data_IF_881109162088
#
_entry.id   IF_881109162088
#
_cell.length_a   1.000
_cell.length_b   1.000
_cell.length_c   1.000
_cell.angle_alpha   90.00
_cell.angle_beta   90.00
_cell.angle_gamma   90.00
#
_symmetry.space_group_name_H-M   'P 1'
#
loop_
_entity.id
_entity.type
_entity.pdbx_description
1 polymer ?
#
# COMPACT_ATOMS: atom_id res chain seq x y z
N UNK A 1 56.31 7.57 9.13
CA UNK A 1 55.28 6.56 8.03
C UNK A 1 53.79 6.89 8.30
N UNK A 2 53.18 7.53 7.08
CA UNK A 2 52.18 7.89 7.57
C UNK A 2 50.89 6.40 7.32
N UNK A 3 50.30 6.39 9.02
CA UNK A 3 48.77 5.47 8.82
C UNK A 3 48.14 5.19 7.49
N UNK A 4 47.81 4.39 7.24
CA UNK A 4 46.71 4.10 5.76
C UNK A 4 45.35 3.97 6.53
N UNK A 5 44.86 4.99 6.28
CA UNK A 5 43.50 5.38 6.92
C UNK A 5 42.44 4.14 6.14
N UNK A 6 41.57 3.24 6.84
CA UNK A 6 40.49 2.64 5.79
C UNK A 6 39.22 3.28 6.44
N UNK A 7 38.40 3.09 5.07
CA UNK A 7 37.00 3.95 5.04
C UNK A 7 36.38 2.25 5.01
N UNK A 8 35.79 2.06 5.72
CA UNK A 8 34.44 1.01 5.81
C UNK A 8 33.15 1.33 5.05
N UNK A 9 32.14 1.40 4.22
CA UNK A 9 31.26 1.12 3.62
C UNK A 9 30.36 1.31 4.96
N UNK A 10 29.55 2.07 5.28
CA UNK A 10 28.27 2.53 6.74
C UNK A 10 27.12 1.55 5.76
N UNK A 11 26.90 1.01 6.92
CA UNK A 11 25.19 0.56 7.10
C UNK A 11 24.27 1.71 6.99
N UNK A 12 22.73 1.75 6.81
CA UNK A 12 22.07 2.62 6.98
C UNK A 12 21.99 2.86 8.14
N UNK A 13 21.99 3.92 8.73
CA UNK A 13 20.99 4.38 10.46
C UNK A 13 20.04 4.99 10.07
N UNK A 14 18.79 4.82 10.38
CA UNK A 14 17.92 6.19 10.15
C UNK A 14 18.32 7.27 11.09
N UNK A 15 17.55 8.75 10.42
CA UNK A 15 18.40 9.88 11.32
C UNK A 15 17.29 9.86 12.29
N UNK A 16 17.83 10.74 13.58
CA UNK A 16 16.94 11.56 14.41
C UNK A 16 16.18 11.82 14.03
N UNK A 17 14.47 11.92 14.76
CA UNK A 17 13.34 12.96 13.84
C UNK A 17 12.51 11.80 12.87
N UNK A 18 13.35 11.18 12.28
CA UNK A 18 12.57 10.04 11.46
C UNK A 18 11.25 9.23 11.28
N UNK A 19 10.97 9.50 10.84
CA UNK A 19 9.52 7.97 10.86
C UNK A 19 9.80 6.86 9.67
N UNK A 20 10.05 6.23 10.28
CA UNK A 20 10.30 4.96 9.81
C UNK A 20 8.44 3.75 9.39
N UNK A 21 8.25 4.26 7.84
CA UNK A 21 7.09 3.67 7.47
C UNK A 21 7.21 2.20 6.85
N UNK A 22 6.47 1.51 7.57
CA UNK A 22 6.39 0.04 6.88
C UNK A 22 4.85 0.17 6.06
N UNK A 23 4.91 0.44 4.74
CA UNK A 23 3.64 0.65 3.89
C UNK A 23 3.00 -0.88 2.97
N UNK A 24 1.86 -1.19 3.56
CA UNK A 24 1.10 -2.53 3.42
C UNK A 24 0.31 -2.82 2.40
N UNK A 25 -0.08 -3.38 1.42
CA UNK A 25 -1.04 -3.89 0.71
C UNK A 25 -1.94 -4.54 1.62
N UNK A 26 -3.31 -4.58 1.82
CA UNK A 26 -4.40 -5.61 1.69
C UNK A 26 -3.76 -6.64 1.70
N UNK A 27 -4.51 -7.60 1.99
CA UNK A 27 -4.43 -9.24 1.88
C UNK A 27 -5.51 -9.29 0.60
N UNK A 28 -5.30 -10.66 0.01
CA UNK A 28 -5.94 -10.85 -0.79
C UNK A 28 -7.65 -10.49 -0.92
N UNK A 29 -8.48 -9.98 -1.60
CA UNK A 29 -10.25 -9.86 -1.05
C UNK A 29 -10.82 -10.91 -2.16
N UNK A 30 -12.15 -10.90 -1.40
CA UNK A 30 -12.84 -11.93 -2.63
C UNK A 30 -13.13 -11.70 -3.87
N UNK A 31 -13.00 -12.80 -4.64
CA UNK A 31 -13.09 -12.49 -5.83
C UNK A 31 -13.88 -11.55 -6.54
N UNK A 32 -14.04 -11.11 -7.65
CA UNK A 32 -15.52 -9.77 -8.31
C UNK A 32 -16.15 -10.62 -8.97
N UNK A 33 -17.71 -10.50 -9.01
CA UNK A 33 -18.25 -11.14 -9.66
C UNK A 33 -20.09 -10.23 -10.12
N UNK A 34 -20.36 -10.38 -11.73
CA UNK A 34 -21.34 -10.13 -12.19
C UNK A 34 -22.57 -10.24 -11.14
N UNK A 35 -23.07 -11.38 -10.71
CA UNK A 35 -23.76 -11.58 -9.90
C UNK A 35 -23.94 -10.87 -8.49
N UNK A 36 -22.88 -10.77 -8.05
CA UNK A 36 -22.73 -10.61 -6.66
C UNK A 36 -22.02 -9.20 -6.32
N UNK A 37 -22.06 -8.40 -6.54
CA UNK A 37 -21.20 -7.51 -6.68
C UNK A 37 -21.02 -6.69 -5.01
N UNK A 38 -19.56 -6.21 -5.12
CA UNK A 38 -19.23 -6.03 -3.63
C UNK A 38 -19.83 -5.04 -2.96
N UNK A 39 -20.35 -5.12 -1.65
CA UNK A 39 -20.68 -3.93 -0.66
C UNK A 39 -20.21 -3.01 -1.02
N UNK A 40 -20.88 -1.61 -0.72
CA UNK A 40 -19.89 -0.49 -0.76
C UNK A 40 -20.24 0.19 0.87
N UNK A 41 -19.02 0.87 0.62
CA UNK A 41 -18.89 2.25 1.97
C UNK A 41 -18.30 3.26 1.40
N UNK A 42 -19.13 3.75 1.92
CA UNK A 42 -19.15 5.31 1.22
C UNK A 42 -18.63 5.63 -0.29
N UNK A 43 -19.71 4.51 -1.06
CA UNK A 43 -19.11 4.67 -2.44
C UNK A 43 -18.12 3.58 -3.13
N UNK A 44 -17.17 3.55 -2.17
CA UNK A 44 -16.95 2.41 -2.53
C UNK A 44 -16.53 1.09 -2.20
N UNK A 45 -15.99 -0.04 -3.36
CA UNK A 45 -15.78 -1.26 -3.26
C UNK A 45 -15.53 -1.93 -2.00
N UNK A 46 -15.89 -2.54 -0.89
CA UNK A 46 -15.72 -2.85 0.41
C UNK A 46 -15.75 -4.48 0.39
N UNK A 47 -15.11 -5.68 -0.17
CA UNK A 47 -14.81 -6.76 -0.35
C UNK A 47 -14.62 -7.43 1.32
N UNK A 48 -15.05 -8.35 1.88
CA UNK A 48 -13.33 -8.98 2.69
C UNK A 48 -12.53 -9.57 1.99
N UNK A 49 -11.58 -10.07 2.91
CA UNK A 49 -10.19 -10.64 2.69
C UNK A 49 -11.00 -12.25 1.99
N UNK A 50 -10.36 -12.67 1.26
CA UNK A 50 -10.18 -13.96 0.72
C UNK A 50 -9.51 -14.93 1.86
N UNK A 51 -10.13 -16.05 1.35
CA UNK A 51 -8.92 -17.20 2.35
C UNK A 51 -7.58 -17.31 2.71
N UNK A 52 -7.19 -17.04 1.46
CA UNK A 52 -5.86 -16.98 0.74
C UNK A 52 -5.61 -15.34 1.17
N UNK A 53 -5.77 -14.44 1.47
CA UNK A 53 -5.60 -13.07 1.62
C UNK A 53 -5.60 -12.99 3.56
N UNK A 54 -6.49 -13.89 4.45
CA UNK A 54 -6.47 -14.13 5.49
C UNK A 54 -4.95 -14.58 5.99
N UNK A 55 -4.45 -15.94 5.29
CA UNK A 55 -3.28 -16.40 4.95
C UNK A 55 -2.03 -15.66 5.07
N UNK A 56 -2.41 -14.83 4.31
CA UNK A 56 -1.24 -13.40 3.91
C UNK A 56 -1.11 -12.85 5.14
N UNK A 57 -2.41 -12.30 6.14
CA UNK A 57 -2.42 -11.50 6.86
C UNK A 57 -1.85 -11.99 8.31
N UNK A 58 -1.93 -13.79 8.43
CA UNK A 58 -1.42 -14.23 9.53
C UNK A 58 0.07 -14.09 9.08
N UNK A 59 0.13 -14.33 8.28
CA UNK A 59 2.27 -14.66 7.54
C UNK A 59 2.86 -13.13 8.03
N UNK A 60 1.96 -12.15 7.52
CA UNK A 60 2.54 -10.79 7.51
C UNK A 60 2.73 -10.52 9.67
N UNK A 61 1.38 -10.36 10.05
CA UNK A 61 1.45 -10.81 11.42
C UNK A 61 2.98 -11.15 12.13
N UNK A 62 2.88 -12.54 11.85
CA UNK A 62 4.15 -13.13 12.39
C UNK A 62 5.67 -12.39 11.53
N UNK A 63 5.82 -12.04 11.08
CA UNK A 63 7.08 -11.07 9.99
C UNK A 63 7.15 -10.26 10.72
N UNK A 64 5.83 -9.63 10.97
CA UNK A 64 6.15 -8.51 12.32
C UNK A 64 6.11 -8.48 13.85
N UNK A 65 6.02 -9.25 14.58
CA UNK A 65 5.93 -9.92 15.89
C UNK A 65 7.19 -9.28 15.82
N UNK A 66 8.20 -9.57 15.88
CA UNK A 66 9.73 -9.01 16.53
C UNK A 66 9.91 -7.59 16.10
N UNK A 67 9.42 -6.67 15.40
CA UNK A 67 9.51 -5.15 15.12
C UNK A 67 8.93 -4.82 16.19
N UNK A 68 9.43 -3.77 16.61
CA UNK A 68 9.23 -2.12 17.09
C UNK A 68 8.17 -1.65 16.32
N UNK A 69 7.41 -1.69 16.41
CA UNK A 69 6.08 -0.88 16.39
C UNK A 69 5.11 -0.12 17.15
N UNK A 70 5.10 1.45 16.64
CA UNK A 70 4.51 2.52 17.62
C UNK A 70 3.20 2.57 17.12
N UNK A 71 2.83 2.33 16.34
CA UNK A 71 1.38 2.90 15.85
C UNK A 71 0.94 1.65 14.30
N UNK A 72 -0.56 1.46 14.43
CA UNK A 72 -1.12 0.75 13.09
C UNK A 72 -1.58 1.48 12.44
N UNK A 73 -1.90 2.02 10.90
CA UNK A 73 -3.02 2.35 10.89
C UNK A 73 -4.17 1.82 9.36
N UNK A 74 -4.74 1.83 9.38
CA UNK A 74 -5.48 1.24 8.35
C UNK A 74 -6.84 2.33 7.81
N UNK A 75 -7.84 1.77 6.49
CA UNK A 75 -8.47 2.99 5.64
C UNK A 75 -9.52 2.56 6.69
N UNK A 76 -10.97 3.46 5.81
CA UNK A 76 -12.37 2.78 6.49
C UNK A 76 -12.68 1.65 5.62
N UNK A 77 -11.84 0.88 4.69
CA UNK A 77 -11.91 -0.66 4.05
C UNK A 77 -11.80 -1.72 5.17
N UNK A 78 -12.85 -2.84 5.19
CA UNK A 78 -12.63 -3.60 5.69
C UNK A 78 -11.79 -4.78 5.53
N UNK A 79 -10.89 -4.69 4.18
CA UNK A 79 -9.93 -5.67 3.95
C UNK A 79 -8.50 -5.25 4.64
N UNK A 80 -8.56 -3.59 4.64
CA UNK A 80 -6.96 -2.82 5.79
C UNK A 80 -7.25 -3.77 6.99
N UNK A 81 -8.41 -3.83 7.72
CA UNK A 81 -8.54 -4.17 9.16
C UNK A 81 -8.34 -5.54 9.42
N UNK A 82 -9.21 -6.56 8.28
CA UNK A 82 -8.56 -7.31 8.15
C UNK A 82 -7.32 -8.42 8.17
N UNK A 83 -6.68 -7.16 7.32
CA UNK A 83 -5.39 -7.66 7.45
C UNK A 83 -4.18 -7.31 8.39
N UNK A 84 -4.62 -5.79 9.15
CA UNK A 84 -3.76 -5.53 10.37
C UNK A 84 -4.01 -6.52 11.63
N UNK A 85 -5.10 -7.04 11.75
CA UNK A 85 -5.97 -7.63 12.92
C UNK A 85 -5.19 -8.57 13.58
N UNK A 86 -4.17 -9.73 12.80
CA UNK A 86 -3.27 -10.60 13.39
C UNK A 86 -2.37 -9.80 14.27
N UNK A 87 -1.50 -8.74 13.53
CA UNK A 87 -0.39 -8.12 13.70
C UNK A 87 -1.08 -7.12 15.16
N UNK A 88 -1.74 -6.16 15.34
CA UNK A 88 -2.57 -5.52 15.86
C UNK A 88 -3.14 -6.23 17.13
N UNK A 89 -3.57 -8.08 17.39
CA UNK A 89 -3.57 -8.78 18.43
C UNK A 89 -2.30 -9.51 19.04
N UNK A 90 -1.45 -9.20 18.47
CA UNK A 90 0.06 -9.37 18.35
C UNK A 90 1.04 -8.23 19.24
N UNK A 91 0.55 -7.33 19.06
CA UNK A 91 1.16 -6.23 19.31
C UNK A 91 0.27 -5.41 20.50
N UNK A 92 -0.80 -6.20 20.74
CA UNK A 92 -1.75 -5.09 21.49
C UNK A 92 -2.11 -3.81 21.24
N UNK A 93 -1.91 -3.60 19.89
CA UNK A 93 -2.27 -1.88 19.51
C UNK A 93 -3.76 -1.98 18.53
N UNK A 94 -4.56 -1.13 19.03
CA UNK A 94 -5.60 -0.45 18.34
C UNK A 94 -5.23 0.18 16.98
N UNK A 95 -5.47 -0.06 15.77
CA UNK A 95 -5.21 0.24 14.52
C UNK A 95 -5.92 1.58 14.77
N UNK A 96 -5.44 2.69 14.44
CA UNK A 96 -5.68 3.88 14.11
C UNK A 96 -6.32 4.55 11.91
N UNK A 97 -7.75 4.91 12.13
CA UNK A 97 -8.41 5.05 10.81
C UNK A 97 -8.38 5.91 10.59
N UNK A 98 -7.64 6.17 8.53
CA UNK A 98 -7.00 7.01 8.26
C UNK A 98 -7.95 7.13 6.33
N UNK A 99 -8.80 8.03 6.51
CA UNK A 99 -9.78 7.66 5.18
C UNK A 99 -8.90 8.30 4.34
N UNK A 100 -7.91 9.25 4.37
CA UNK A 100 -7.15 9.91 3.36
C UNK A 100 -6.33 8.95 2.13
N UNK A 101 -6.32 7.85 3.16
CA UNK A 101 -5.31 6.48 2.49
C UNK A 101 -6.54 5.47 1.80
N UNK A 102 -7.54 5.70 1.96
CA UNK A 102 -8.30 4.39 1.27
C UNK A 102 -8.28 4.45 -0.58
N UNK A 103 -8.67 3.62 -0.62
CA UNK A 103 -8.33 2.84 -2.32
C UNK A 103 -8.97 4.06 -3.07
N UNK A 104 -7.73 4.45 -4.67
CA UNK A 104 -8.62 4.63 -5.81
C UNK A 104 -10.30 5.15 -5.94
N UNK A 105 -11.10 5.83 -5.86
CA UNK A 105 -12.02 5.97 -6.61
C UNK A 105 -12.66 5.62 -7.37
N UNK A 106 -13.00 4.10 -7.84
CA UNK A 106 -13.32 3.78 -9.58
C UNK A 106 -14.31 3.90 -9.77
N UNK A 107 -15.11 5.54 -9.45
CA UNK A 107 -16.32 5.93 -10.06
C UNK A 107 -17.59 4.72 -10.72
N UNK A 108 -17.97 4.37 -11.57
CA UNK A 108 -19.12 3.86 -11.90
C UNK A 108 -18.30 2.28 -11.83
N UNK A 109 -17.39 1.95 -12.04
CA UNK A 109 -16.72 0.61 -12.03
C UNK A 109 -16.16 0.49 -10.55
N UNK A 110 -16.98 0.55 -9.20
CA UNK A 110 -16.93 0.29 -8.12
C UNK A 110 -17.59 -0.75 -7.86
N UNK A 111 -17.33 -1.73 -6.29
CA UNK A 111 -18.48 -3.32 -6.14
C UNK A 111 -17.82 -3.76 -7.09
N UNK A 112 -16.66 -4.21 -7.89
CA UNK A 112 -15.45 -4.88 -8.61
C UNK A 112 -15.85 -5.05 -9.80
N UNK A 113 -16.64 -3.75 -10.62
CA UNK A 113 -16.58 -3.81 -11.86
C UNK A 113 -15.64 -3.81 -12.43
N UNK A 114 -14.42 -2.99 -12.14
CA UNK A 114 -12.48 -2.52 -12.29
C UNK A 114 -12.40 -3.94 -12.77
N UNK A 115 -12.49 -5.12 -11.91
CA UNK A 115 -11.63 -6.31 -12.19
C UNK A 115 -12.22 -6.94 -12.83
N UNK A 116 -13.82 -6.65 -13.50
CA UNK A 116 -13.93 -7.64 -14.63
C UNK A 116 -14.02 -7.15 -15.91
N UNK A 117 -13.73 -5.26 -15.71
CA UNK A 117 -13.42 -4.74 -17.12
C UNK A 117 -11.86 -4.85 -16.89
N UNK A 118 -11.18 -5.18 -16.12
CA UNK A 118 -9.64 -5.24 -16.36
C UNK A 118 -9.21 -6.53 -16.67
N UNK A 119 -9.75 -8.03 -16.17
CA UNK A 119 -9.82 -8.68 -16.92
C UNK A 119 -10.47 -9.34 -18.47
N UNK A 120 -11.56 -7.84 -18.78
CA UNK A 120 -11.77 -8.27 -20.16
C UNK A 120 -11.07 -7.31 -20.87
N UNK A 121 -10.22 -7.30 -20.87
CA UNK A 121 -9.40 -5.81 -21.27
C UNK A 121 -10.51 -4.72 -22.50
N UNK A 122 -10.92 -3.98 -21.17
CA UNK A 122 -12.23 -3.09 -22.10
C UNK A 122 -11.28 -1.93 -22.70
N UNK A 123 -11.47 -1.21 -23.18
CA UNK A 123 -10.98 0.11 -24.43
C UNK A 123 -10.33 0.93 -23.24
N UNK A 124 -11.37 1.46 -22.10
CA UNK A 124 -10.49 2.42 -21.17
C UNK A 124 -9.79 1.81 -19.98
N UNK A 125 -9.79 0.53 -19.83
CA UNK A 125 -8.59 -0.22 -19.27
C UNK A 125 -6.91 0.20 -19.99
N UNK A 126 -7.24 -0.34 -21.03
CA UNK A 126 -5.87 0.47 -22.25
C UNK A 126 -5.65 1.62 -22.38
N UNK A 127 -6.56 2.56 -22.46
CA UNK A 127 -6.40 4.19 -22.45
C UNK A 127 -5.92 4.52 -20.64
N UNK A 128 -6.55 4.28 -20.03
CA UNK A 128 -6.02 4.12 -18.71
C UNK A 128 -4.38 4.05 -18.35
N UNK A 129 -4.06 2.63 -18.93
CA UNK A 129 -2.85 2.35 -18.83
C UNK A 129 -1.74 2.99 -19.60
N UNK A 130 -2.69 3.44 -20.66
CA UNK A 130 -1.62 4.29 -21.63
C UNK A 130 -0.93 5.57 -21.28
N UNK A 131 -2.26 6.40 -20.83
CA UNK A 131 -2.23 7.59 -20.36
C UNK A 131 -1.48 7.40 -18.63
N UNK A 132 -1.59 6.30 -17.78
CA UNK A 132 -1.21 6.50 -16.39
C UNK A 132 -2.03 7.02 -15.70
N UNK A 133 -3.34 7.45 -15.76
CA UNK A 133 -4.24 7.71 -15.28
C UNK A 133 -6.07 7.70 -15.00
N UNK A 134 -5.86 7.32 -13.33
CA UNK A 134 -7.17 6.74 -13.36
C UNK A 134 -8.71 7.32 -13.46
N UNK A 135 -8.75 8.58 -13.74
CA UNK A 135 -9.55 9.45 -14.31
C UNK A 135 -9.77 9.34 -15.55
N UNK A 136 -9.49 8.12 -16.24
CA UNK A 136 -10.09 7.86 -17.46
C UNK A 136 -11.47 7.00 -17.07
N UNK A 137 -11.50 6.34 -16.02
CA UNK A 137 -12.81 5.75 -16.14
C UNK A 137 -13.82 6.70 -15.39
N UNK A 138 -15.00 6.57 -16.13
CA UNK A 138 -16.14 7.36 -16.03
C UNK A 138 -16.26 7.59 -14.31
N UNK A 139 -16.72 8.38 -13.74
CA UNK A 139 -16.36 9.05 -12.55
C UNK A 139 -15.30 8.64 -11.47
N UNK A 140 -14.52 8.63 -12.13
CA UNK A 140 -12.84 7.98 -11.25
C UNK A 140 -12.30 9.23 -10.66
N UNK A 141 -11.85 9.14 -9.88
CA UNK A 141 -10.51 9.81 -9.28
C UNK A 141 -9.70 10.04 -10.06
N UNK A 142 -9.40 11.14 -9.82
CA UNK A 142 -7.87 12.04 -11.03
C UNK A 142 -6.66 11.44 -10.20
N UNK A 143 -5.46 11.16 -11.09
CA UNK A 143 -3.94 10.69 -10.06
C UNK A 143 -3.87 11.93 -9.05
N UNK A 144 -4.15 13.71 -9.80
CA UNK A 144 -4.10 14.75 -9.07
C UNK A 144 -4.82 14.67 -7.34
N UNK A 145 -6.02 14.40 -7.61
CA UNK A 145 -7.03 14.06 -6.62
C UNK A 145 -6.32 12.84 -5.56
N UNK A 146 -6.08 12.08 -5.98
CA UNK A 146 -5.46 10.85 -5.91
C UNK A 146 -4.43 11.20 -4.85
N UNK A 147 -3.37 12.05 -5.35
CA UNK A 147 -2.21 12.18 -4.95
C UNK A 147 -1.87 13.26 -3.44
N UNK A 148 -2.97 14.64 -3.89
CA UNK A 148 -3.24 15.31 -2.97
C UNK A 148 -3.69 14.83 -1.54
N UNK A 149 -4.43 13.71 -1.55
CA UNK A 149 -5.08 13.17 -0.41
C UNK A 149 -4.34 12.18 0.09
N UNK A 150 -3.58 11.69 -0.56
CA UNK A 150 -2.61 10.47 -0.12
C UNK A 150 -1.32 11.28 0.26
N UNK A 151 -1.10 11.99 -0.54
CA UNK A 151 0.15 13.33 0.86
C UNK A 151 -0.48 13.61 2.00
N UNK A 152 -1.71 14.12 2.31
CA UNK A 152 -2.39 14.78 3.24
C UNK A 152 -2.56 13.50 4.04
N UNK A 153 -3.06 12.68 3.97
CA UNK A 153 -2.81 11.65 4.93
C UNK A 153 -1.90 10.81 5.25
N UNK A 154 -0.85 10.80 4.23
CA UNK A 154 0.96 10.46 4.99
C UNK A 154 1.08 11.56 5.91
N UNK A 155 1.73 12.79 5.65
CA UNK A 155 2.34 13.01 6.10
C UNK A 155 1.40 13.79 7.67
N UNK A 156 0.38 14.04 7.63
CA UNK A 156 -0.39 13.72 8.97
C UNK A 156 0.02 12.58 10.01
N UNK A 157 0.28 11.31 9.69
CA UNK A 157 0.69 10.56 10.32
C UNK A 157 2.70 10.66 10.04
N UNK A 158 2.98 10.98 9.35
CA UNK A 158 5.01 11.50 9.87
C UNK A 158 4.52 12.57 11.09
N UNK A 159 4.32 13.76 10.66
CA UNK A 159 3.93 14.64 11.73
C UNK A 159 3.86 14.46 13.47
N UNK A 160 2.99 13.13 13.19
CA UNK A 160 2.60 12.55 14.67
C UNK A 160 3.64 11.33 15.39
N UNK A 161 4.80 10.93 14.39
CA UNK A 161 5.39 9.97 14.85
C UNK A 161 7.23 9.64 14.54
N UNK A 162 7.79 11.09 15.09
CA UNK A 162 9.02 11.49 15.07
C UNK A 162 9.69 9.85 15.56
N UNK A 163 10.78 9.50 15.08
CA UNK A 163 11.22 8.57 15.79
C UNK A 163 11.13 7.47 15.79
N UNK A 164 9.84 7.03 15.25
CA UNK A 164 8.74 6.01 15.77
C UNK A 164 9.01 4.95 14.28
N UNK A 165 8.38 3.97 14.29
CA UNK A 165 7.90 2.62 13.66
C UNK A 165 6.40 3.04 13.17
N UNK A 166 6.11 3.25 12.00
CA UNK A 166 4.33 3.20 11.79
C UNK A 166 4.28 1.65 11.04
N UNK A 167 2.89 1.14 10.71
CA UNK A 167 2.55 -0.19 9.68
C UNK A 167 1.24 1.21 9.75
N UNK A 168 1.18 1.47 7.88
CA UNK A 168 -0.07 1.68 7.14
C UNK A 168 -0.16 0.59 6.53
N UNK A 169 -1.50 0.17 6.27
CA UNK A 169 -2.43 -0.91 5.37
C UNK A 169 -3.35 -0.19 4.67
N UNK A 170 -3.02 -0.27 3.65
CA UNK A 170 -3.52 0.46 2.42
C UNK A 170 -3.42 -0.28 0.83
N UNK A 171 -3.83 0.07 -0.35
CA UNK A 171 -4.28 -0.03 -1.31
C UNK A 171 -3.26 -0.35 -2.80
N UNK A 172 -3.06 -0.69 -3.61
CA UNK A 172 -2.26 -0.94 -4.51
C UNK A 172 -2.20 0.82 -5.08
N UNK A 173 -3.17 1.26 -5.52
CA UNK A 173 -3.30 2.77 -6.41
C UNK A 173 -2.48 3.68 -5.09
N UNK A 174 -2.70 3.02 -4.06
CA UNK A 174 -2.46 4.48 -3.19
C UNK A 174 -0.55 3.96 -2.91
N UNK A 175 0.03 3.20 -2.69
CA UNK A 175 1.41 2.47 -2.18
C UNK A 175 1.88 2.81 -4.32
N UNK A 176 0.82 2.90 -4.78
CA UNK A 176 1.44 4.16 -6.24
C UNK A 176 1.79 4.72 -6.43
N UNK A 177 0.85 5.78 -5.76
CA UNK A 177 0.54 7.00 -5.16
C UNK A 177 1.93 7.39 -4.30
N UNK A 178 1.92 6.88 -3.57
CA UNK A 178 3.07 7.26 -2.64
C UNK A 178 4.15 7.38 -2.87
N UNK A 179 4.77 6.21 -3.98
CA UNK A 179 6.16 5.84 -4.06
C UNK A 179 6.38 6.76 -5.30
N UNK A 180 5.44 6.96 -6.38
CA UNK A 180 5.98 7.78 -7.71
C UNK A 180 6.44 9.45 -7.33
N UNK A 181 5.14 9.69 -5.99
CA UNK A 181 5.54 11.07 -5.47
C UNK A 181 6.96 11.09 -4.85
N UNK A 182 7.05 9.84 -4.13
CA UNK A 182 8.49 10.17 -3.11
C UNK A 182 9.76 9.96 -4.27
N UNK A 183 9.49 9.32 -5.19
CA UNK A 183 11.04 8.78 -6.55
C UNK A 183 10.59 9.85 -7.54
N UNK A 184 9.26 10.67 -7.82
CA UNK A 184 9.45 11.34 -8.83
C UNK A 184 9.24 11.11 -10.35
N UNK A 185 8.42 9.75 -10.12
CA UNK A 185 8.33 8.67 -10.81
C UNK A 185 7.42 9.18 -12.03
N UNK A 186 6.90 8.12 -12.64
CA UNK A 186 5.58 7.88 -13.29
C UNK A 186 5.03 7.89 -12.90
N UNK A 187 3.69 7.97 -13.05
CA UNK A 187 2.36 7.88 -12.25
C UNK A 187 2.56 6.32 -11.78
N UNK A 188 2.09 5.37 -13.16
CA UNK A 188 2.16 3.83 -12.29
C UNK A 188 3.22 3.09 -12.73
N UNK A 189 4.20 3.89 -12.41
CA UNK A 189 5.71 2.98 -12.09
C UNK A 189 6.00 2.29 -10.92
N UNK A 190 4.45 2.27 -10.01
CA UNK A 190 4.50 1.27 -8.62
C UNK A 190 3.53 0.60 -8.62
N UNK A 191 2.21 0.94 -9.69
CA UNK A 191 1.51 -0.07 -9.44
C UNK A 191 1.25 -1.08 -9.44
N UNK A 192 1.47 -1.93 -8.48
CA UNK A 192 1.07 -3.66 -8.80
C UNK A 192 1.98 -3.99 -7.77
N UNK A 193 1.85 -3.46 -6.52
CA UNK A 193 2.50 -4.06 -5.02
C UNK A 193 1.60 -5.50 -5.03
N UNK A 194 1.97 -6.37 -4.83
CA UNK A 194 1.48 -7.75 -4.56
C UNK A 194 0.51 -7.71 -3.45
N UNK A 195 -0.27 -8.56 -3.03
CA UNK A 195 -1.25 -8.41 -1.98
C UNK A 195 -0.65 -8.95 -0.67
N UNK A 196 -0.68 -8.28 0.20
CA UNK A 196 0.34 -8.68 1.64
C UNK A 196 1.79 -8.25 1.18
N UNK A 197 2.50 -7.57 0.80
CA UNK A 197 3.87 -7.12 0.15
C UNK A 197 3.90 -6.04 1.44
N UNK A 198 5.11 -5.72 1.55
CA UNK A 198 5.78 -4.78 2.49
C UNK A 198 6.54 -3.48 1.33
N UNK A 199 5.86 -2.24 1.24
CA UNK A 199 6.94 -1.79 1.16
C UNK A 199 7.12 -0.39 2.46
N UNK A 200 8.94 -0.20 2.02
CA UNK A 200 9.52 0.36 3.58
C UNK A 200 9.84 1.49 3.10
N UNK A 201 9.84 2.60 3.49
CA UNK A 201 10.30 3.83 3.61
C UNK A 201 10.74 4.41 4.99
N UNK A 202 11.65 6.14 4.83
CA UNK A 202 12.13 6.52 5.88
C UNK A 202 11.33 8.22 5.44
N UNK A 203 10.72 8.82 6.18
CA UNK A 203 10.37 10.20 6.37
C UNK A 203 11.42 10.90 6.94
N UNK A 204 11.79 11.58 6.24
CA UNK A 204 13.03 13.14 6.92
C UNK A 204 12.71 14.09 6.32
N UNK A 205 13.01 15.41 7.29
CA UNK A 205 12.92 16.81 6.30
C UNK A 205 11.65 16.57 5.27
N UNK A 206 10.98 16.22 5.28
CA UNK A 206 10.00 16.39 4.40
C UNK A 206 9.82 15.69 2.98
N UNK A 207 10.82 14.60 3.49
CA UNK A 207 11.71 13.84 1.75
C UNK A 207 11.07 12.37 2.58
N UNK A 208 10.55 11.78 1.56
CA UNK A 208 10.39 10.10 1.57
C UNK A 208 11.68 9.14 0.71
N UNK A 209 12.12 8.66 1.03
CA UNK A 209 13.62 7.68 1.37
C UNK A 209 13.32 6.23 0.98
N UNK A 210 12.57 5.89 -0.46
CA UNK A 210 12.46 4.52 -0.20
C UNK A 210 13.49 3.21 -0.02
N UNK A 211 13.13 2.55 0.75
CA UNK A 211 14.18 1.18 1.09
C UNK A 211 13.82 0.03 0.59
N UNK A 212 12.56 -0.66 0.22
CA UNK A 212 12.19 -1.46 -0.28
C UNK A 212 10.85 -1.55 -0.87
N UNK A 213 10.55 -1.64 -1.94
CA UNK A 213 9.21 -2.17 -2.82
C UNK A 213 8.56 -3.73 -2.85
N UNK A 214 7.62 -3.92 -2.29
CA UNK A 214 6.94 -5.22 -3.25
C UNK A 214 7.55 -5.94 -2.41
N UNK A 215 7.89 -5.97 -0.96
CA UNK A 215 8.24 -6.96 -0.26
C UNK A 215 7.54 -8.06 0.23
N UNK A 216 7.50 -9.51 -0.43
CA UNK A 216 6.73 -10.77 -0.16
C UNK A 216 7.43 -11.91 0.31
N UNK A 217 8.94 -11.75 0.90
CA UNK A 217 9.54 -12.77 1.44
C UNK A 217 9.01 -13.74 2.41
N UNK A 218 8.27 -12.69 3.69
CA UNK A 218 7.16 -13.67 3.93
C UNK A 218 6.17 -14.85 3.44
N UNK A 219 5.76 -14.70 2.43
CA UNK A 219 4.52 -15.10 1.91
C UNK A 219 5.12 -16.30 1.01
N UNK A 220 6.29 -16.19 0.26
CA UNK A 220 6.83 -17.03 -0.39
C UNK A 220 8.29 -16.66 -0.55
N UNK A 221 9.47 -17.65 -0.61
CA UNK A 221 10.52 -17.58 -1.22
C UNK A 221 10.99 -17.36 -2.24
N UNK A 222 9.66 -17.85 -3.68
CA UNK A 222 10.24 -17.68 -4.80
C UNK A 222 10.15 -16.23 -4.86
N UNK A 223 10.84 -15.77 -6.01
CA UNK A 223 10.38 -14.46 -6.84
C UNK A 223 9.59 -14.55 -7.73
N UNK A 224 8.54 -13.99 -7.57
CA UNK A 224 7.36 -14.26 -8.89
C UNK A 224 7.64 -13.85 -10.00
N UNK A 225 7.58 -14.19 -11.16
CA UNK A 225 7.76 -14.03 -12.41
C UNK A 225 6.64 -14.02 -13.23
N UNK A 226 5.50 -14.07 -12.76
CA UNK A 226 4.09 -14.21 -13.55
C UNK A 226 3.20 -13.67 -12.72
N UNK A 227 2.47 -12.21 -13.35
CA UNK A 227 1.75 -11.80 -13.15
C UNK A 227 1.23 -10.92 -14.54
N UNK A 228 0.04 -11.17 -14.25
CA UNK A 228 -0.82 -9.88 -15.30
C UNK A 228 -0.78 -8.71 -14.73
N UNK A 229 -0.32 -7.38 -14.91
CA UNK A 229 -0.78 -6.37 -14.17
C UNK A 229 -1.79 -6.32 -13.35
N UNK A 230 -1.72 -6.20 -12.16
CA UNK A 230 -2.59 -6.17 -10.80
C UNK A 230 -3.61 -5.43 -11.31
N UNK A 231 -4.53 -5.97 -10.53
CA UNK A 231 -6.23 -5.23 -10.63
C UNK A 231 -6.34 -4.84 -9.35
#
# INVERSE_FOLDING_TARGET
>A
MSETKFYRQQKFIRPAGATEILLIRHGESRAASEEDPFPLVNGQGDPELAEIGRMQAEKLGQRLADHAIDAVYVTNLRRTHETAAPLCKIKGIVPKVVEDLREVHLGDWEGGLFRIKAHQNHPVIVEMREHQEWGKIPGGESNAELDARVARGLNNIIEQHPDQVVVVVAHGGVIGSVLSQATKSEPFAFVGADNGSISHLIAFQGRLSVRRFNDTSHLSTAISTAGSMPT
#
